data_IF_956672724801
#
_entry.id   IF_956672724801
#
_cell.length_a   1.000
_cell.length_b   1.000
_cell.length_c   1.000
_cell.angle_alpha   90.00
_cell.angle_beta   90.00
_cell.angle_gamma   90.00
#
_symmetry.space_group_name_H-M   'P 1'
#
loop_
_entity.id
_entity.type
_entity.pdbx_description
1 polymer ?
#
# COMPACT_ATOMS: atom_id res chain seq x y z
N UNK A 1 -71.45 -8.34 35.17
CA UNK A 1 -70.55 -7.03 34.79
C UNK A 1 -69.52 -6.95 34.81
N UNK A 2 -69.14 -7.93 35.95
CA UNK A 2 -67.88 -7.66 36.50
C UNK A 2 -66.94 -8.31 35.25
N UNK A 3 -67.15 -9.49 34.85
CA UNK A 3 -66.59 -10.41 34.65
C UNK A 3 -65.94 -9.79 33.10
N UNK A 4 -66.65 -9.75 32.19
CA UNK A 4 -65.94 -8.51 30.70
C UNK A 4 -65.01 -7.04 31.01
N UNK A 5 -65.18 -6.60 32.57
CA UNK A 5 -64.33 -5.89 32.77
C UNK A 5 -62.85 -6.07 32.77
N UNK A 6 -63.08 -7.47 33.77
CA UNK A 6 -61.60 -7.82 33.63
C UNK A 6 -60.77 -8.59 32.60
N UNK A 7 -62.11 -8.83 31.58
CA UNK A 7 -61.23 -9.47 30.60
C UNK A 7 -60.43 -8.41 29.45
N UNK A 8 -61.32 -7.56 29.41
CA UNK A 8 -60.98 -6.27 28.88
C UNK A 8 -59.65 -5.47 29.24
N UNK A 9 -59.88 -5.64 30.39
CA UNK A 9 -58.20 -5.32 31.42
C UNK A 9 -57.43 -6.07 30.86
N UNK A 10 -56.91 -7.14 30.58
CA UNK A 10 -56.08 -8.08 30.54
C UNK A 10 -55.21 -7.78 28.68
N UNK A 11 -56.61 -7.90 28.29
CA UNK A 11 -56.33 -7.62 26.79
C UNK A 11 -55.73 -6.25 26.52
N UNK A 12 -56.01 -5.02 27.23
CA UNK A 12 -55.54 -3.68 27.13
C UNK A 12 -53.90 -3.70 28.22
N UNK A 13 -53.79 -4.47 29.01
CA UNK A 13 -52.34 -4.91 29.79
C UNK A 13 -51.50 -5.54 28.78
N UNK A 14 -51.83 -6.56 27.93
CA UNK A 14 -51.13 -7.52 27.30
C UNK A 14 -50.57 -6.55 25.78
N UNK A 15 -51.70 -6.12 25.39
CA UNK A 15 -51.44 -4.86 23.82
C UNK A 15 -50.53 -3.65 24.15
N UNK A 16 -50.42 -3.42 25.52
CA UNK A 16 -49.66 -2.13 26.56
C UNK A 16 -48.50 -3.16 26.78
N UNK A 17 -48.21 -3.82 26.83
CA UNK A 17 -46.85 -5.05 26.68
C UNK A 17 -45.94 -5.16 25.25
N UNK A 18 -47.31 -5.25 24.44
CA UNK A 18 -46.44 -5.90 23.35
C UNK A 18 -45.82 -4.50 22.70
N UNK A 19 -46.74 -3.18 23.16
CA UNK A 19 -46.03 -1.69 22.66
C UNK A 19 -45.09 -1.60 23.81
N UNK A 20 -44.86 -2.19 24.66
CA UNK A 20 -43.35 -1.74 25.53
C UNK A 20 -42.56 -2.21 25.19
N UNK A 21 -42.44 -4.21 24.32
CA UNK A 21 -40.97 -4.84 23.87
C UNK A 21 -41.17 -4.45 22.32
N UNK A 22 -41.78 -3.54 21.65
CA UNK A 22 -41.57 -2.97 20.45
C UNK A 22 -40.91 -1.81 20.90
N UNK A 23 -40.45 -1.09 21.87
CA UNK A 23 -40.05 0.27 22.12
C UNK A 23 -38.20 -0.08 21.99
N UNK A 24 -38.15 -1.59 22.40
CA UNK A 24 -36.54 -1.91 22.01
C UNK A 24 -36.30 -2.06 20.35
N UNK A 25 -35.91 -1.85 20.07
CA UNK A 25 -35.15 -2.27 18.85
C UNK A 25 -34.23 -3.36 19.36
N UNK A 26 -34.93 -4.60 19.69
CA UNK A 26 -34.33 -6.07 19.84
C UNK A 26 -33.24 -5.65 17.78
N UNK A 27 -32.50 -5.49 18.04
CA UNK A 27 -31.38 -5.70 17.08
C UNK A 27 -31.04 -7.18 17.20
N UNK A 28 -32.10 -7.85 16.17
CA UNK A 28 -31.54 -9.38 15.83
C UNK A 28 -30.09 -8.92 15.92
N UNK A 29 -29.31 -9.60 17.05
CA UNK A 29 -27.84 -10.12 16.78
C UNK A 29 -27.14 -10.98 15.98
N UNK A 30 -27.13 -11.32 14.84
CA UNK A 30 -27.37 -12.20 14.34
C UNK A 30 -26.41 -13.95 14.32
N UNK A 31 -25.86 -13.26 15.35
CA UNK A 31 -24.45 -14.21 16.48
C UNK A 31 -25.36 -14.94 17.22
N UNK A 32 -26.40 -14.57 18.13
CA UNK A 32 -27.00 -15.19 19.31
C UNK A 32 -27.58 -16.03 18.18
N UNK A 33 -28.35 -16.26 16.85
CA UNK A 33 -29.06 -17.11 15.83
C UNK A 33 -27.48 -18.46 15.70
N UNK A 34 -26.63 -18.07 15.95
CA UNK A 34 -25.34 -19.25 16.13
C UNK A 34 -25.42 -19.96 17.16
N UNK A 35 -26.00 -19.49 18.42
CA UNK A 35 -25.37 -20.20 20.11
C UNK A 35 -26.46 -21.94 19.41
N UNK A 36 -25.47 -22.94 19.69
CA UNK A 36 -26.16 -24.26 19.78
C UNK A 36 -26.62 -24.67 18.12
N UNK A 37 -26.29 -24.02 17.65
CA UNK A 37 -25.88 -24.40 15.94
C UNK A 37 -24.58 -25.13 15.65
N UNK A 38 -25.34 -26.39 15.35
CA UNK A 38 -23.56 -27.23 14.48
C UNK A 38 -23.83 -26.77 13.48
N UNK A 39 -22.52 -25.70 13.24
CA UNK A 39 -22.39 -25.28 11.76
C UNK A 39 -21.66 -26.82 10.82
N UNK A 40 -22.54 -27.16 9.40
CA UNK A 40 -22.26 -27.91 8.89
C UNK A 40 -21.13 -27.65 7.73
N UNK A 41 -19.88 -28.08 7.73
CA UNK A 41 -18.85 -27.99 6.51
C UNK A 41 -19.63 -28.17 5.00
N UNK A 42 -19.11 -26.82 4.49
CA UNK A 42 -20.21 -26.15 3.78
C UNK A 42 -19.62 -27.83 2.15
N UNK A 43 -20.49 -27.90 2.03
CA UNK A 43 -20.54 -29.14 0.40
C UNK A 43 -20.26 -28.37 -0.49
N UNK A 44 -19.26 -29.14 -1.24
CA UNK A 44 -18.74 -29.04 -2.16
C UNK A 44 -20.08 -28.38 -3.49
N UNK A 45 -20.32 -27.55 -4.08
CA UNK A 45 -20.78 -26.48 -5.18
C UNK A 45 -21.77 -27.96 -5.89
N UNK A 46 -22.77 -28.35 -5.57
CA UNK A 46 -23.29 -29.18 -6.82
C UNK A 46 -25.17 -29.46 -6.84
N UNK A 47 -25.69 -28.92 -7.63
CA UNK A 47 -26.67 -29.02 -7.76
C UNK A 47 -27.84 -27.72 -7.88
N UNK A 48 -28.18 -27.49 -8.99
CA UNK A 48 -29.33 -26.53 -9.03
C UNK A 48 -30.72 -26.52 -8.61
N UNK A 49 -30.82 -28.11 -7.80
CA UNK A 49 -32.37 -28.62 -7.57
C UNK A 49 -33.03 -28.71 -6.26
N UNK A 50 -31.77 -27.89 -5.17
CA UNK A 50 -32.45 -27.68 -4.17
C UNK A 50 -32.26 -25.91 -4.13
N UNK A 51 -33.29 -25.20 -3.07
CA UNK A 51 -33.24 -23.97 -2.74
C UNK A 51 -31.77 -24.17 -1.55
N UNK A 52 -31.04 -23.35 -1.70
CA UNK A 52 -29.41 -23.46 -1.60
C UNK A 52 -29.55 -22.09 -0.45
N UNK A 53 -29.95 -22.56 1.19
CA UNK A 53 -29.62 -21.99 2.59
C UNK A 53 -28.10 -21.70 2.47
N UNK A 54 -27.75 -20.63 2.29
CA UNK A 54 -26.46 -20.39 2.68
C UNK A 54 -25.97 -20.76 4.60
N UNK A 55 -25.17 -21.38 4.75
CA UNK A 55 -25.21 -21.38 6.25
C UNK A 55 -24.22 -20.78 6.85
N UNK A 56 -23.62 -19.69 6.59
CA UNK A 56 -22.97 -18.71 6.86
C UNK A 56 -23.79 -17.79 7.36
N UNK A 57 -23.96 -17.00 8.41
CA UNK A 57 -25.30 -16.33 8.82
C UNK A 57 -24.51 -14.83 8.15
N UNK A 58 -23.12 -14.35 7.69
CA UNK A 58 -22.87 -13.27 7.32
C UNK A 58 -23.82 -13.36 5.85
N UNK A 59 -23.67 -14.22 5.32
CA UNK A 59 -24.31 -14.58 3.84
C UNK A 59 -25.78 -14.77 3.74
N UNK A 60 -26.56 -14.85 5.12
CA UNK A 60 -27.89 -14.54 5.18
C UNK A 60 -28.20 -13.48 5.49
N UNK A 61 -27.37 -12.43 6.09
CA UNK A 61 -28.04 -11.74 6.52
C UNK A 61 -27.11 -10.56 5.41
N UNK A 62 -26.68 -10.58 4.30
CA UNK A 62 -26.15 -9.75 3.79
C UNK A 62 -26.26 -10.22 2.50
N UNK A 63 -26.90 -9.79 1.68
CA UNK A 63 -27.34 -9.67 0.30
C UNK A 63 -26.23 -9.58 -0.67
N UNK A 64 -26.17 -10.49 -1.79
CA UNK A 64 -24.80 -10.92 -2.36
C UNK A 64 -24.65 -9.60 -3.27
N UNK A 65 -25.89 -8.55 -3.56
CA UNK A 65 -25.31 -7.08 -3.98
C UNK A 65 -24.52 -6.05 -3.18
N UNK A 66 -25.00 -6.05 -1.68
CA UNK A 66 -24.64 -5.87 -0.58
C UNK A 66 -22.58 -5.81 -0.82
N UNK A 67 -22.75 -7.54 -0.50
CA UNK A 67 -21.75 -7.86 -0.58
C UNK A 67 -20.39 -7.61 -2.10
N UNK A 68 -20.97 -7.30 -3.26
CA UNK A 68 -20.72 -7.01 -4.21
C UNK A 68 -20.13 -5.60 -4.01
N UNK A 69 -20.93 -4.73 -3.55
CA UNK A 69 -20.65 -3.26 -3.37
C UNK A 69 -19.46 -2.98 -2.25
N UNK A 70 -19.55 -4.29 -1.00
CA UNK A 70 -18.44 -3.88 -0.46
C UNK A 70 -17.00 -3.85 -1.07
N UNK A 71 -16.97 -5.69 -1.76
CA UNK A 71 -16.15 -5.73 -2.64
C UNK A 71 -15.24 -4.76 -3.34
N UNK A 72 -16.60 -3.73 -4.13
CA UNK A 72 -16.04 -2.72 -5.22
C UNK A 72 -15.41 -1.74 -4.80
N UNK A 73 -15.67 -1.17 -3.11
CA UNK A 73 -14.71 -0.50 -2.20
C UNK A 73 -13.41 -1.09 -1.95
N UNK A 74 -13.27 -2.33 -1.98
CA UNK A 74 -11.97 -3.19 -1.59
C UNK A 74 -10.50 -2.33 -2.20
N UNK A 75 -9.71 -2.24 -1.33
CA UNK A 75 -8.29 -2.34 -2.50
C UNK A 75 -7.92 -3.73 -2.86
N UNK A 76 -7.47 -3.77 -3.93
CA UNK A 76 -7.07 -5.48 -4.85
C UNK A 76 -6.39 -6.51 -3.88
N UNK A 77 -5.37 -5.99 -2.81
CA UNK A 77 -4.43 -6.37 -2.13
C UNK A 77 -5.87 -7.14 -0.95
N UNK A 78 -7.30 -6.16 -0.38
CA UNK A 78 -7.56 -6.62 0.56
C UNK A 78 -8.67 -7.77 0.19
N UNK A 79 -8.92 -7.79 -1.21
CA UNK A 79 -9.94 -8.21 -2.01
C UNK A 79 -9.22 -10.05 -1.84
N UNK A 80 -7.32 -9.66 -2.60
CA UNK A 80 -7.19 -11.11 -2.50
C UNK A 80 -6.87 -11.82 -0.77
N UNK A 81 -7.09 -11.12 -0.03
CA UNK A 81 -7.25 -11.49 1.82
C UNK A 81 -8.68 -11.88 1.81
N UNK A 82 -9.43 -11.12 1.51
CA UNK A 82 -10.89 -11.50 1.03
C UNK A 82 -11.06 -13.20 0.49
N UNK A 83 -10.65 -13.54 -0.52
CA UNK A 83 -10.19 -14.20 -1.26
C UNK A 83 -10.08 -15.57 -0.76
N UNK A 84 -9.04 -15.90 0.68
CA UNK A 84 -8.53 -16.58 1.07
C UNK A 84 -10.17 -16.83 2.30
N UNK A 85 -11.02 -15.93 2.89
CA UNK A 85 -11.57 -16.22 3.96
C UNK A 85 -12.61 -17.62 3.45
N UNK A 86 -13.42 -17.42 2.51
CA UNK A 86 -14.61 -18.82 2.01
C UNK A 86 -14.45 -19.07 0.59
N UNK A 87 -14.81 -19.93 0.34
CA UNK A 87 -15.29 -20.55 -1.34
C UNK A 87 -16.02 -19.29 -1.68
N UNK A 88 -17.49 -18.69 -0.86
CA UNK A 88 -18.13 -17.68 -1.61
C UNK A 88 -17.50 -16.47 -2.22
N UNK A 89 -16.22 -16.12 -1.46
CA UNK A 89 -15.82 -14.95 -1.59
C UNK A 89 -14.36 -15.31 -2.60
N UNK A 90 -14.45 -16.38 -2.31
CA UNK A 90 -12.90 -16.48 -3.40
C UNK A 90 -13.99 -16.52 -5.01
N UNK A 91 -14.92 -17.34 -4.90
CA UNK A 91 -15.91 -17.18 -6.49
C UNK A 91 -16.31 -15.58 -6.26
N UNK A 92 -16.55 -14.97 -5.87
CA UNK A 92 -17.37 -13.65 -6.07
C UNK A 92 -15.61 -12.82 -6.49
N UNK A 93 -15.12 -12.79 -6.03
CA UNK A 93 -13.74 -11.60 -6.11
C UNK A 93 -13.32 -12.20 -7.92
N UNK A 94 -13.82 -13.48 -8.26
CA UNK A 94 -13.21 -13.62 -9.54
C UNK A 94 -13.77 -12.48 -10.63
N UNK A 95 -15.35 -12.15 -10.29
CA UNK A 95 -15.43 -11.34 -11.16
C UNK A 95 -14.70 -10.30 -11.87
N UNK A 96 -14.45 -9.89 -12.96
CA UNK A 96 -13.49 -9.13 -13.94
C UNK A 96 -13.70 -7.78 -13.39
N UNK A 97 -14.93 -7.32 -12.87
CA UNK A 97 -15.11 -5.73 -12.77
C UNK A 97 -14.32 -5.46 -11.51
N UNK A 98 -14.27 -5.97 -10.31
CA UNK A 98 -13.39 -5.51 -9.36
C UNK A 98 -11.92 -5.54 -9.96
N UNK A 99 -11.19 -6.42 -11.24
CA UNK A 99 -10.12 -6.44 -11.55
C UNK A 99 -9.91 -5.19 -12.55
N UNK A 100 -11.04 -5.18 -13.50
CA UNK A 100 -10.91 -4.06 -14.55
C UNK A 100 -11.06 -2.56 -14.12
N UNK A 101 -11.45 -2.28 -12.66
CA UNK A 101 -11.28 -0.70 -11.48
C UNK A 101 -9.54 -0.63 -11.35
N UNK A 102 -9.33 -1.99 -10.51
CA UNK A 102 -8.06 -2.32 -10.41
C UNK A 102 -7.11 -2.01 -11.15
N UNK A 103 -7.17 -2.03 -12.39
CA UNK A 103 -6.30 -2.09 -13.38
C UNK A 103 -6.49 -0.48 -13.84
N UNK A 104 -7.62 0.27 -14.65
CA UNK A 104 -7.92 1.36 -14.88
C UNK A 104 -7.15 2.88 -13.77
N UNK A 105 -6.94 2.19 -12.48
CA UNK A 105 -6.61 3.00 -11.51
C UNK A 105 -5.02 3.05 -11.01
N UNK A 106 -4.53 1.80 -11.31
CA UNK A 106 -2.82 1.40 -11.20
C UNK A 106 -2.76 2.34 -12.70
N UNK A 107 -3.30 2.08 -13.75
CA UNK A 107 -2.15 2.72 -14.94
C UNK A 107 -3.76 3.56 -15.82
N UNK A 108 -3.68 4.76 -14.72
CA UNK A 108 -4.65 5.95 -15.09
C UNK A 108 -3.72 6.79 -16.61
N UNK A 109 -2.25 6.82 -16.06
CA UNK A 109 -1.37 7.88 -16.88
C UNK A 109 -1.56 7.49 -18.37
N UNK A 110 -1.46 6.03 -18.93
CA UNK A 110 -1.45 5.27 -19.62
C UNK A 110 -3.25 6.05 -20.78
N UNK A 111 -3.80 6.32 -19.92
CA UNK A 111 -5.44 6.36 -20.19
C UNK A 111 -6.31 4.77 -20.56
N UNK A 112 -7.63 4.90 -20.80
CA UNK A 112 -8.23 4.35 -21.02
C UNK A 112 -8.18 3.02 -22.33
N UNK A 113 -7.94 3.86 -23.43
CA UNK A 113 -8.45 3.40 -25.14
C UNK A 113 -6.73 2.23 -24.89
N UNK A 114 -5.59 2.71 -24.18
CA UNK A 114 -4.55 2.18 -24.60
C UNK A 114 -4.49 1.06 -23.56
N UNK A 115 -4.73 1.09 -22.27
CA UNK A 115 -5.05 0.07 -20.94
C UNK A 115 -6.17 -1.16 -21.37
N UNK A 116 -7.43 -0.46 -23.13
CA UNK A 116 -7.70 -2.02 -23.15
C UNK A 116 -6.72 -2.09 -24.38
N UNK A 117 -6.11 -1.57 -24.81
CA UNK A 117 -5.41 -2.30 -26.45
C UNK A 117 -4.15 -3.27 -26.03
N UNK A 118 -3.93 -2.60 -24.63
CA UNK A 118 -2.82 -3.59 -24.17
C UNK A 118 -3.55 -4.88 -23.03
N UNK A 119 -4.84 -4.37 -22.53
CA UNK A 119 -5.83 -5.69 -22.13
C UNK A 119 -5.54 -6.85 -23.58
N UNK A 120 -6.04 -6.32 -24.57
CA UNK A 120 -6.90 -7.51 -25.55
C UNK A 120 -4.82 -7.93 -25.87
N UNK A 121 -4.08 -7.35 -26.26
CA UNK A 121 -3.17 -7.71 -27.02
C UNK A 121 -2.16 -8.73 -26.64
N UNK A 122 -1.84 -8.08 -25.19
CA UNK A 122 -1.10 -9.01 -23.95
C UNK A 122 -1.49 -9.65 -23.22
N UNK A 123 -2.77 -9.44 -22.78
CA UNK A 123 -3.32 -10.11 -21.86
C UNK A 123 -4.94 -11.76 -22.08
N UNK A 124 -4.96 -11.03 -23.37
CA UNK A 124 -6.02 -11.95 -24.02
C UNK A 124 -7.73 -11.55 -23.11
N UNK A 125 -7.91 -10.19 -22.73
CA UNK A 125 -8.80 -9.60 -22.46
C UNK A 125 -9.34 -10.05 -21.23
N UNK A 126 -8.67 -10.62 -20.48
CA UNK A 126 -8.59 -10.81 -18.41
C UNK A 126 -7.60 -10.34 -18.02
N UNK A 127 -8.78 -9.02 -17.59
CA UNK A 127 -8.48 -8.03 -16.86
C UNK A 127 -7.88 -8.39 -15.20
N UNK A 128 -7.91 -9.53 -14.60
CA UNK A 128 -7.09 -10.15 -13.50
C UNK A 128 -5.57 -10.76 -13.44
N UNK A 129 -5.64 -11.75 -15.04
CA UNK A 129 -4.41 -11.81 -15.88
C UNK A 129 -3.64 -10.23 -15.69
N UNK A 130 -4.10 -9.44 -16.23
CA UNK A 130 -3.32 -8.12 -16.30
C UNK A 130 -2.71 -7.24 -15.36
N UNK A 131 -3.62 -7.33 -13.92
CA UNK A 131 -2.92 -7.23 -12.85
C UNK A 131 -2.37 -8.04 -12.41
N UNK A 132 -2.06 -9.40 -12.59
CA UNK A 132 -1.17 -10.09 -11.61
C UNK A 132 0.19 -9.93 -12.57
N UNK A 133 0.01 -10.06 -14.16
CA UNK A 133 1.24 -9.84 -14.55
C UNK A 133 2.25 -8.58 -15.25
N UNK A 134 1.38 -7.45 -15.15
CA UNK A 134 1.86 -6.48 -15.61
C UNK A 134 2.70 -5.70 -14.09
N UNK A 135 3.62 -4.98 -14.06
CA UNK A 135 4.14 -4.44 -13.10
C UNK A 135 3.60 -3.24 -12.93
N UNK A 136 3.70 -2.77 -11.38
CA UNK A 136 2.92 -1.32 -11.08
C UNK A 136 3.40 -0.89 -9.78
N UNK A 137 3.83 -0.07 -9.41
CA UNK A 137 3.73 0.79 -7.99
C UNK A 137 3.00 0.83 -7.21
N UNK A 138 2.65 0.46 -6.01
CA UNK A 138 2.11 0.48 -5.20
C UNK A 138 1.92 2.06 -4.39
N UNK A 139 1.01 2.74 -4.26
CA UNK A 139 0.60 3.65 -3.63
C UNK A 139 0.02 3.85 -2.15
N UNK A 140 -0.55 2.50 -1.44
CA UNK A 140 -0.87 2.47 -0.77
C UNK A 140 -0.56 2.29 0.46
N UNK A 141 1.04 2.79 0.42
CA UNK A 141 1.96 2.53 1.44
C UNK A 141 3.29 2.93 1.68
N UNK A 142 4.27 2.42 1.83
CA UNK A 142 5.78 3.04 1.57
C UNK A 142 6.81 2.25 1.27
N UNK A 143 7.58 2.43 0.50
CA UNK A 143 8.83 1.39 0.07
C UNK A 143 10.09 1.52 0.79
N UNK A 144 10.77 0.76 1.72
CA UNK A 144 11.50 1.01 3.15
C UNK A 144 12.77 0.41 2.59
N UNK A 145 13.86 0.90 2.44
CA UNK A 145 15.06 0.09 2.56
C UNK A 145 15.93 0.45 3.94
N UNK A 146 16.04 -0.34 4.77
CA UNK A 146 16.67 -0.54 6.00
C UNK A 146 18.31 -1.00 5.49
N UNK A 147 18.99 0.20 5.99
CA UNK A 147 20.35 0.23 5.82
C UNK A 147 21.43 -0.09 7.00
N UNK A 148 22.26 -0.67 7.36
CA UNK A 148 22.45 -1.00 8.60
C UNK A 148 24.46 -0.87 8.56
N UNK A 149 25.22 -0.41 9.02
CA UNK A 149 26.63 -0.05 9.17
C UNK A 149 27.47 -0.13 9.94
N UNK A 150 28.55 -0.01 10.14
CA UNK A 150 29.50 -0.27 11.31
C UNK A 150 30.22 1.12 10.95
N UNK A 151 30.49 1.56 12.32
CA UNK A 151 31.13 2.94 12.53
C UNK A 151 32.09 2.61 13.31
N UNK A 152 32.98 3.17 13.36
CA UNK A 152 34.85 3.15 14.58
C UNK A 152 34.42 4.23 15.37
N UNK A 153 33.88 3.83 16.30
CA UNK A 153 34.20 5.05 17.48
C UNK A 153 35.47 5.62 17.93
N UNK A 154 35.40 6.71 18.59
CA UNK A 154 36.72 7.06 19.46
C UNK A 154 37.85 6.18 20.18
N UNK A 155 38.63 5.71 20.04
CA UNK A 155 39.29 5.04 20.82
C UNK A 155 40.00 5.43 21.95
N UNK A 156 39.23 5.75 23.23
CA UNK A 156 40.39 6.48 24.25
C UNK A 156 41.10 5.64 25.20
N UNK A 157 41.26 5.03 24.58
CA UNK A 157 42.95 3.72 24.89
C UNK A 157 43.17 2.88 24.04
N UNK A 158 44.27 2.15 24.53
CA UNK A 158 45.15 0.59 24.06
C UNK A 158 44.80 -0.14 23.62
N UNK A 159 43.59 -0.82 24.05
CA UNK A 159 43.29 -2.14 24.81
C UNK A 159 42.25 -2.44 23.65
N UNK A 160 40.77 -1.36 23.56
CA UNK A 160 40.02 -1.53 22.76
C UNK A 160 39.21 -0.64 21.84
N UNK A 161 39.04 -1.05 20.77
CA UNK A 161 38.62 0.16 19.58
C UNK A 161 36.70 -0.83 19.65
N UNK A 162 36.02 0.66 19.80
CA UNK A 162 34.38 1.12 19.73
C UNK A 162 33.92 1.08 18.72
N UNK A 163 32.92 0.17 18.38
CA UNK A 163 32.24 0.02 17.06
C UNK A 163 30.87 0.50 17.50
N UNK A 164 29.72 1.47 16.70
CA UNK A 164 28.82 1.61 16.51
C UNK A 164 27.71 1.06 15.27
N UNK A 165 26.96 0.39 15.59
CA UNK A 165 25.97 0.29 14.58
C UNK A 165 24.96 1.05 14.47
N UNK A 166 25.23 1.55 12.90
CA UNK A 166 24.26 2.80 12.63
C UNK A 166 23.33 2.24 11.60
N UNK A 167 22.12 2.55 12.08
CA UNK A 167 21.08 1.87 11.58
C UNK A 167 20.17 3.18 11.01
N UNK A 168 20.16 3.25 9.78
CA UNK A 168 18.91 4.40 8.52
C UNK A 168 18.07 3.77 7.92
N UNK A 169 17.21 4.35 7.39
CA UNK A 169 15.96 3.82 6.73
C UNK A 169 16.25 4.88 5.49
N UNK A 170 15.89 4.60 3.82
CA UNK A 170 15.52 5.41 2.98
C UNK A 170 14.23 5.25 2.50
N UNK A 171 13.06 6.16 2.42
CA UNK A 171 11.76 5.86 2.69
C UNK A 171 11.58 6.31 0.96
N UNK A 172 10.72 5.56 0.43
CA UNK A 172 9.75 6.23 -0.81
C UNK A 172 8.68 5.86 -0.73
N UNK A 173 7.67 7.11 -1.30
CA UNK A 173 6.12 6.78 -1.05
C UNK A 173 5.40 7.28 -2.23
N UNK A 174 4.97 6.60 -3.50
CA UNK A 174 4.67 6.92 -5.00
C UNK A 174 3.23 7.09 -5.00
N UNK A 175 3.19 8.32 -6.16
CA UNK A 175 1.23 8.83 -5.96
C UNK A 175 1.04 8.51 -7.32
N UNK A 176 -0.02 8.24 -7.90
CA UNK A 176 -0.40 7.96 -9.30
C UNK A 176 -0.08 8.84 -10.37
N UNK A 177 -0.06 10.61 -10.15
CA UNK A 177 0.17 11.03 -10.80
C UNK A 177 1.87 11.53 -11.22
N UNK A 178 3.01 10.26 -11.11
CA UNK A 178 4.36 10.11 -11.41
C UNK A 178 4.92 11.22 -10.55
N UNK A 179 4.43 11.68 -9.42
CA UNK A 179 4.98 12.09 -8.39
C UNK A 179 5.23 11.42 -7.04
N UNK A 180 6.89 11.63 -6.36
CA UNK A 180 6.75 10.66 -4.99
C UNK A 180 7.93 11.49 -4.24
N UNK A 181 7.81 10.91 -3.28
CA UNK A 181 8.20 11.42 -1.82
C UNK A 181 9.41 10.58 -1.39
N UNK A 182 10.58 11.02 -0.87
CA UNK A 182 11.88 10.31 -0.87
C UNK A 182 12.13 11.19 0.59
N UNK A 183 12.89 10.43 0.97
CA UNK A 183 13.36 10.86 2.67
C UNK A 183 14.41 9.46 3.36
N UNK A 184 15.41 10.15 3.67
CA UNK A 184 16.64 9.08 4.40
C UNK A 184 16.48 9.36 6.35
N UNK A 185 16.38 8.68 6.95
CA UNK A 185 16.29 9.11 8.51
C UNK A 185 16.33 7.81 8.75
N UNK A 186 17.38 7.98 10.22
CA UNK A 186 17.29 6.71 11.11
C UNK A 186 15.75 6.81 12.26
N UNK A 187 15.08 7.59 11.84
CA UNK A 187 13.31 7.17 12.47
C UNK A 187 12.78 5.77 12.19
N UNK A 188 11.94 5.37 13.16
CA UNK A 188 11.12 4.36 12.39
C UNK A 188 9.72 4.38 11.40
N UNK A 189 9.55 3.27 10.79
CA UNK A 189 8.69 3.70 9.54
C UNK A 189 7.02 4.24 10.34
N UNK A 190 6.48 3.65 11.76
CA UNK A 190 5.87 3.89 11.95
C UNK A 190 5.42 5.74 12.54
N UNK A 191 6.95 5.88 13.11
CA UNK A 191 6.68 7.46 13.14
C UNK A 191 7.46 8.26 11.78
N UNK A 192 7.94 7.88 10.54
CA UNK A 192 7.90 8.47 9.16
C UNK A 192 6.98 8.50 8.44
N UNK A 193 6.31 7.27 8.85
CA UNK A 193 4.88 7.71 7.89
C UNK A 193 3.86 8.26 7.88
N UNK A 194 3.90 9.07 9.05
CA UNK A 194 3.05 10.39 9.88
C UNK A 194 3.13 11.92 8.70
N UNK A 195 4.36 12.17 8.34
CA UNK A 195 4.71 12.90 7.42
C UNK A 195 5.07 12.77 5.88
N UNK A 196 5.43 11.67 5.51
CA UNK A 196 5.73 11.00 4.18
C UNK A 196 4.35 11.11 3.73
N UNK A 197 3.89 12.74 3.48
CA UNK A 197 2.60 12.93 2.74
C UNK A 197 3.28 14.03 1.96
N UNK A 198 1.65 14.66 1.09
CA UNK A 198 2.50 16.37 0.38
C UNK A 198 2.57 17.41 0.90
N UNK A 199 1.69 17.42 2.20
CA UNK A 199 1.42 18.54 2.70
C UNK A 199 3.14 19.13 3.68
N UNK A 200 3.07 17.84 4.31
CA UNK A 200 4.62 18.22 4.81
C UNK A 200 5.56 18.27 3.76
N UNK A 201 5.72 17.69 2.78
CA UNK A 201 6.89 17.73 1.65
C UNK A 201 6.77 19.42 1.46
N UNK A 202 5.96 20.43 1.90
CA UNK A 202 5.33 21.43 1.16
C UNK A 202 5.92 22.26 2.38
N UNK A 203 6.10 22.04 3.70
CA UNK A 203 6.69 22.20 4.74
C UNK A 203 8.00 22.58 4.68
N UNK A 204 9.11 24.04 5.05
CA UNK A 204 10.34 23.85 5.46
C UNK A 204 10.72 24.15 6.67
N UNK A 205 9.43 23.61 7.73
CA UNK A 205 9.77 22.97 8.61
C UNK A 205 10.45 21.68 9.19
N UNK A 206 11.87 21.73 9.41
CA UNK A 206 12.82 20.71 9.84
C UNK A 206 12.53 19.28 9.25
N UNK A 207 11.33 18.73 8.74
CA UNK A 207 11.30 17.09 8.30
C UNK A 207 11.56 17.06 6.75
N UNK A 208 12.36 16.54 7.13
CA UNK A 208 13.30 16.61 5.61
C UNK A 208 12.73 15.95 4.53
N UNK A 209 11.75 16.00 4.25
CA UNK A 209 10.88 15.03 2.77
C UNK A 209 10.98 15.78 1.38
N UNK A 210 11.82 15.18 0.72
CA UNK A 210 11.96 15.93 -0.24
C UNK A 210 10.94 15.04 -1.69
N UNK A 211 10.77 15.92 -2.47
CA UNK A 211 9.51 15.69 -3.35
C UNK A 211 10.21 15.97 -4.47
N UNK A 212 9.95 14.78 -5.70
CA UNK A 212 10.35 14.63 -6.87
C UNK A 212 9.49 13.43 -7.75
N UNK A 213 10.25 13.42 -8.95
CA UNK A 213 8.99 12.91 -10.51
C UNK A 213 9.98 11.87 -10.37
N UNK A 214 8.85 10.57 -10.80
CA UNK A 214 9.34 9.59 -11.57
C UNK A 214 8.85 8.60 -12.89
N UNK A 215 8.87 8.05 -13.33
CA UNK A 215 8.51 7.00 -14.25
C UNK A 215 8.58 5.77 -14.12
N UNK A 216 7.55 4.76 -14.92
CA UNK A 216 7.96 3.13 -14.87
C UNK A 216 7.67 2.69 -16.31
N UNK A 217 8.87 2.19 -16.68
CA UNK A 217 8.74 1.68 -18.23
C UNK A 217 9.60 0.12 -17.60
N UNK A 218 7.94 -0.34 -18.31
CA UNK A 218 8.08 -2.28 -17.44
C UNK A 218 8.10 -2.61 -16.33
N UNK A 219 9.43 -2.86 -16.00
CA UNK A 219 9.64 -3.07 -14.24
C UNK A 219 10.35 -2.18 -13.57
N UNK A 220 11.63 -1.17 -14.70
CA UNK A 220 12.48 -0.37 -14.34
C UNK A 220 11.82 0.90 -13.74
N UNK A 221 12.08 1.49 -12.72
CA UNK A 221 11.80 3.02 -12.21
C UNK A 221 12.73 3.89 -12.30
N UNK A 222 12.47 4.90 -12.73
CA UNK A 222 13.93 6.41 -13.03
C UNK A 222 12.78 7.08 -12.31
N UNK A 223 13.87 7.54 -11.45
CA UNK A 223 13.37 8.68 -10.24
C UNK A 223 14.13 10.16 -10.21
N UNK A 224 13.57 10.98 -10.17
CA UNK A 224 14.55 12.38 -9.67
C UNK A 224 14.00 13.31 -8.89
N UNK A 225 15.33 13.76 -7.83
CA UNK A 225 14.46 15.06 -6.94
C UNK A 225 15.60 15.67 -6.82
N UNK A 226 15.47 16.93 -6.87
CA UNK A 226 15.93 18.50 -6.72
C UNK A 226 16.46 18.49 -5.31
N UNK A 227 17.91 18.97 -5.07
CA UNK A 227 17.95 19.45 -3.45
C UNK A 227 18.26 20.85 -3.94
N UNK A 228 17.07 21.91 -3.81
CA UNK A 228 17.36 23.59 -3.49
C UNK A 228 18.65 23.73 -2.83
N UNK A 229 19.34 24.93 -3.09
CA UNK A 229 20.23 25.65 -2.20
C UNK A 229 21.06 26.20 -2.81
N UNK A 230 22.22 27.02 -2.13
CA UNK A 230 23.19 27.85 -2.95
C UNK A 230 24.02 26.97 -4.27
N UNK A 231 23.91 25.31 -3.96
CA UNK A 231 24.67 24.53 -5.30
C UNK A 231 24.01 23.23 -5.43
N UNK A 232 22.74 23.70 -6.28
CA UNK A 232 21.92 22.62 -6.63
C UNK A 232 22.32 21.42 -6.63
N UNK A 233 21.68 20.21 -6.83
CA UNK A 233 21.78 19.37 -6.71
C UNK A 233 20.97 18.35 -7.21
N UNK A 234 20.72 17.13 -7.97
CA UNK A 234 19.91 16.16 -8.44
C UNK A 234 20.16 14.92 -7.94
N UNK A 235 19.11 14.17 -7.31
CA UNK A 235 19.49 12.85 -6.73
C UNK A 235 18.96 12.41 -8.21
N UNK A 236 19.36 11.15 -8.59
CA UNK A 236 18.63 10.34 -9.46
C UNK A 236 18.95 8.58 -9.25
N UNK A 237 17.68 8.29 -9.50
CA UNK A 237 17.63 6.88 -8.52
C UNK A 237 16.73 6.25 -9.55
N UNK A 238 17.62 5.27 -10.17
CA UNK A 238 17.30 4.06 -10.53
C UNK A 238 17.04 2.82 -9.87
N UNK A 239 15.74 1.99 -10.04
CA UNK A 239 14.93 0.69 -9.57
C UNK A 239 14.74 0.02 -10.38
N UNK A 240 14.76 -1.46 -10.16
CA UNK A 240 14.24 -2.67 -10.33
C UNK A 240 13.12 -3.14 -9.63
N UNK A 241 11.47 -3.19 -10.35
CA UNK A 241 10.23 -3.66 -9.39
C UNK A 241 10.50 -4.90 -9.58
N UNK A 242 10.19 -5.62 -8.12
CA UNK A 242 9.74 -7.05 -7.75
C UNK A 242 9.44 -7.29 -7.05
N UNK A 243 8.33 -8.51 -7.34
CA UNK A 243 7.36 -9.24 -5.99
C UNK A 243 7.64 -10.28 -5.59
N UNK A 244 7.54 -10.93 -4.23
CA UNK A 244 7.75 -12.02 -3.41
C UNK A 244 7.12 -13.08 -4.14
N UNK A 245 5.94 -12.55 -4.81
CA UNK A 245 4.62 -13.52 -5.63
C UNK A 245 4.61 -12.55 -6.68
N UNK A 246 3.87 -13.44 -7.75
CA UNK A 246 3.21 -12.40 -8.88
C UNK A 246 2.28 -11.76 -8.78
N UNK A 247 2.43 -10.76 -8.97
CA UNK A 247 1.57 -9.12 -8.58
C UNK A 247 1.53 -8.87 -7.31
N UNK A 248 2.52 -9.24 -6.72
CA UNK A 248 2.99 -8.07 -5.50
C UNK A 248 3.57 -6.98 -5.44
N UNK A 249 4.31 -7.04 -6.35
CA UNK A 249 5.03 -5.59 -6.62
C UNK A 249 5.82 -4.61 -4.98
N UNK A 250 5.82 -5.69 -4.64
CA UNK A 250 6.38 -5.18 -2.91
C UNK A 250 7.83 -4.96 -2.59
N UNK A 251 8.79 -5.42 -3.65
CA UNK A 251 10.15 -5.13 -3.67
C UNK A 251 10.79 -4.42 -4.84
N UNK A 252 11.65 -3.46 -4.63
CA UNK A 252 12.70 -2.65 -5.66
C UNK A 252 14.06 -3.09 -5.13
N UNK A 253 14.19 -3.05 -6.12
CA UNK A 253 16.16 -3.11 -6.24
C UNK A 253 16.52 -2.16 -6.61
N UNK A 254 17.83 -1.51 -5.77
CA UNK A 254 18.17 -0.40 -6.15
C UNK A 254 19.44 -0.30 -6.91
N UNK A 255 19.15 0.20 -8.15
CA UNK A 255 20.04 -0.27 -9.37
C UNK A 255 21.33 0.63 -9.60
N UNK A 256 21.06 1.97 -9.86
CA UNK A 256 21.95 3.19 -9.04
C UNK A 256 21.35 4.11 -8.73
N UNK A 257 21.91 4.77 -7.57
CA UNK A 257 21.45 5.58 -7.20
C UNK A 257 23.40 7.13 -6.88
N UNK A 258 22.78 7.74 -7.98
CA UNK A 258 23.55 9.02 -8.35
C UNK A 258 23.58 10.05 -7.87
N UNK A 259 24.02 11.19 -7.48
CA UNK A 259 23.89 12.61 -6.63
C UNK A 259 24.92 13.34 -7.97
N UNK A 260 24.66 14.45 -8.85
CA UNK A 260 25.04 15.23 -9.54
C UNK A 260 25.08 16.89 -9.30
N UNK A 261 25.45 17.66 -9.93
CA UNK A 261 25.41 18.88 -9.82
C UNK A 261 24.37 19.70 -10.75
N UNK A 262 23.22 20.66 -10.78
CA UNK A 262 22.94 21.28 -12.07
C UNK A 262 23.08 22.45 -11.80
N UNK A 263 22.99 23.51 -13.19
CA UNK A 263 22.90 24.54 -13.04
C UNK A 263 21.99 25.27 -12.29
N UNK A 264 22.06 26.67 -12.06
CA UNK A 264 21.13 27.54 -11.68
C UNK A 264 20.10 27.62 -12.55
N UNK A 265 19.87 27.59 -13.67
CA UNK A 265 18.85 28.06 -14.72
C UNK A 265 18.10 26.31 -14.74
N UNK A 266 18.72 25.33 -15.03
CA UNK A 266 17.69 24.23 -14.98
C UNK A 266 17.27 24.14 -13.77
N UNK A 267 17.61 24.73 -12.34
CA UNK A 267 17.43 24.55 -10.96
C UNK A 267 16.11 24.99 -10.99
N UNK A 268 15.89 26.25 -11.59
CA UNK A 268 15.37 27.41 -11.33
C UNK A 268 13.95 27.32 -12.51
N UNK A 269 13.61 25.71 -13.28
CA UNK A 269 12.53 25.27 -13.96
C UNK A 269 11.76 24.51 -12.54
N UNK A 270 10.29 24.49 -13.27
CA UNK A 270 9.55 23.99 -12.11
C UNK A 270 9.87 22.12 -11.99
N UNK A 271 9.55 22.17 -10.57
CA UNK A 271 9.66 20.77 -10.17
C UNK A 271 9.23 20.07 -10.56
N UNK A 272 8.43 20.25 -11.67
CA UNK A 272 7.30 19.40 -12.34
C UNK A 272 8.02 18.92 -13.68
N UNK A 273 9.36 19.23 -13.84
CA UNK A 273 9.90 18.77 -14.94
C UNK A 273 11.42 18.17 -14.74
N UNK A 274 11.50 18.12 -13.97
CA UNK A 274 13.14 17.78 -13.10
C UNK A 274 13.24 15.95 -14.12
N UNK A 275 12.35 15.33 -14.42
CA UNK A 275 12.80 14.32 -15.52
C UNK A 275 12.94 14.54 -16.25
N UNK A 276 12.31 15.38 -17.50
CA UNK A 276 12.91 15.70 -18.63
C UNK A 276 14.57 16.63 -18.68
N UNK A 277 14.94 17.32 -17.29
CA UNK A 277 16.17 18.10 -17.41
C UNK A 277 17.01 16.94 -17.26
N UNK A 278 17.08 15.83 -16.55
CA UNK A 278 17.63 14.90 -16.47
C UNK A 278 17.41 13.71 -17.45
N UNK A 279 17.00 13.71 -18.53
CA UNK A 279 16.46 12.97 -19.70
C UNK A 279 18.00 12.38 -20.09
N UNK A 280 18.20 11.76 -20.58
CA UNK A 280 20.20 11.23 -21.51
C UNK A 280 21.21 11.54 -20.46
N UNK A 281 20.87 11.97 -19.40
CA UNK A 281 22.06 12.30 -18.64
C UNK A 281 22.83 11.00 -17.95
N UNK A 282 23.91 10.57 -18.75
CA UNK A 282 25.20 9.59 -18.37
C UNK A 282 25.23 9.57 -16.73
N UNK A 283 25.97 8.27 -16.33
CA UNK A 283 25.53 8.19 -14.60
C UNK A 283 26.50 9.38 -14.41
N UNK A 284 27.94 9.42 -14.56
CA UNK A 284 29.10 10.78 -14.17
C UNK A 284 28.66 12.35 -14.56
N UNK A 285 27.73 12.32 -15.21
CA UNK A 285 27.54 13.28 -15.86
C UNK A 285 26.95 14.19 -14.72
N UNK A 286 27.43 15.83 -14.98
CA UNK A 286 26.85 17.16 -13.94
C UNK A 286 27.21 18.13 -15.11
N UNK A 287 26.25 19.09 -14.32
CA UNK A 287 26.08 20.43 -15.58
C UNK A 287 26.26 21.59 -14.23
N UNK A 288 27.63 21.32 -13.40
CA UNK A 288 28.03 21.88 -12.24
C UNK A 288 29.49 21.61 -11.97
N UNK A 289 30.46 22.15 -12.86
CA UNK A 289 31.72 22.06 -12.40
C UNK A 289 32.42 21.51 -11.40
N UNK A 290 32.03 22.32 -10.69
CA UNK A 290 32.52 22.60 -8.89
C UNK A 290 31.57 21.31 -8.36
N UNK A 291 30.32 20.27 -9.07
CA UNK A 291 29.97 19.07 -8.11
C UNK A 291 29.91 18.43 -9.05
N UNK A 292 31.01 17.10 -8.65
CA UNK A 292 31.22 16.20 -9.50
C UNK A 292 29.66 15.02 -9.44
N UNK A 293 29.36 14.40 -9.98
CA UNK A 293 28.47 13.02 -10.31
C UNK A 293 29.53 12.15 -9.05
N UNK A 294 28.53 11.47 -8.22
CA UNK A 294 28.67 10.94 -7.45
C UNK A 294 27.82 9.70 -7.41
N UNK A 295 28.30 8.32 -7.63
CA UNK A 295 27.69 7.29 -7.60
C UNK A 295 27.78 6.66 -6.25
N UNK A 296 26.71 6.29 -5.86
CA UNK A 296 26.66 5.84 -4.20
C UNK A 296 26.61 4.38 -4.44
N UNK A 297 27.86 3.84 -3.47
CA UNK A 297 28.27 2.33 -3.90
C UNK A 297 27.36 1.74 -2.04
N UNK A 298 27.13 2.48 -1.26
CA UNK A 298 26.81 2.08 0.18
C UNK A 298 24.77 2.22 -0.03
N UNK A 299 24.49 1.24 1.23
CA UNK A 299 23.12 1.33 1.45
C UNK A 299 21.82 1.08 0.27
N UNK A 300 22.76 0.07 -0.71
CA UNK A 300 22.03 -0.44 -1.83
C UNK A 300 20.86 -1.42 -1.63
N UNK A 301 20.53 -1.69 -0.20
CA UNK A 301 19.38 -2.49 0.40
C UNK A 301 18.68 -2.00 -0.15
N UNK A 302 17.44 -3.37 -1.11
CA UNK A 302 16.61 -3.74 -1.57
C UNK A 302 15.88 -2.77 -0.93
N UNK A 303 14.51 -2.30 -1.35
CA UNK A 303 12.93 -1.90 -0.67
C UNK A 303 12.06 -2.57 -0.49
N UNK A 304 11.92 -2.77 0.42
CA UNK A 304 10.49 -4.00 0.85
C UNK A 304 9.07 -2.62 1.18
N UNK A 305 8.35 -2.94 0.48
CA UNK A 305 6.78 -2.29 0.67
C UNK A 305 6.34 -2.23 1.68
N UNK A 306 5.71 -1.53 2.74
CA UNK A 306 4.94 -1.82 3.99
C UNK A 306 3.48 -1.01 3.75
N UNK A 307 2.68 -2.00 3.63
CA UNK A 307 1.30 -1.43 3.45
C UNK A 307 0.93 -0.05 4.65
N UNK A 308 -0.07 0.96 4.43
CA UNK A 308 -0.32 1.99 6.06
C UNK A 308 -0.73 1.50 7.23
N UNK A 309 -1.85 0.39 6.62
CA UNK A 309 -2.23 -0.46 7.25
C UNK A 309 -1.65 -1.71 8.60
N UNK A 310 -0.18 -1.61 7.80
CA UNK A 310 0.35 -2.31 8.41
C UNK A 310 2.06 -1.58 9.11
N UNK A 311 1.61 -0.61 9.15
CA UNK A 311 2.69 0.26 9.04
C UNK A 311 3.20 0.05 11.27
N UNK A 312 2.07 0.51 11.55
CA UNK A 312 2.66 0.03 13.21
C UNK A 312 3.12 -1.40 13.72
N UNK A 313 2.79 -2.59 12.75
CA UNK A 313 2.61 -3.60 12.99
C UNK A 313 3.85 -4.52 12.17
N UNK A 314 5.04 -3.65 11.43
CA UNK A 314 6.13 -3.36 10.90
C UNK A 314 7.41 -4.15 11.45
N UNK A 315 7.73 -4.90 11.01
CA UNK A 315 9.35 -5.57 11.82
C UNK A 315 10.53 -4.87 11.47
N UNK A 316 10.28 -3.81 10.91
CA UNK A 316 11.49 -2.42 10.10
C UNK A 316 11.10 -1.30 11.46
N UNK A 317 10.06 -1.58 12.32
CA UNK A 317 10.33 -0.91 13.38
C UNK A 317 11.27 -1.13 14.79
N UNK A 318 11.33 -2.96 14.88
CA UNK A 318 12.71 -2.92 15.29
C UNK A 318 14.07 -2.91 15.81
N UNK A 319 14.52 -2.50 16.78
CA UNK A 319 15.80 -1.76 16.99
C UNK A 319 16.91 -3.05 16.43
N UNK A 320 18.11 -2.15 16.56
CA UNK A 320 19.18 -3.01 15.75
C UNK A 320 19.47 -4.26 16.58
N UNK A 321 19.29 -4.05 18.13
CA UNK A 321 19.22 -4.99 18.97
C UNK A 321 18.86 -6.36 18.62
N UNK A 322 17.16 -5.92 18.31
CA UNK A 322 16.48 -7.49 17.96
C UNK A 322 17.03 -7.71 16.76
N UNK A 323 17.41 -6.74 15.53
CA UNK A 323 17.24 -6.92 14.33
C UNK A 323 18.35 -6.29 13.62
N UNK A 324 19.43 -7.01 13.88
CA UNK A 324 21.23 -5.97 13.38
C UNK A 324 21.35 -6.28 12.12
N UNK A 325 20.43 -7.37 11.27
CA UNK A 325 20.38 -7.43 9.79
C UNK A 325 18.88 -7.47 9.09
N UNK A 326 18.66 -7.10 8.48
CA UNK A 326 17.29 -7.29 7.53
C UNK A 326 17.93 -8.10 6.40
N UNK A 327 16.65 -8.81 6.21
CA UNK A 327 17.16 -9.88 4.70
C UNK A 327 15.72 -9.07 3.45
N UNK A 328 15.97 -8.46 2.92
CA UNK A 328 14.51 -8.21 1.95
C UNK A 328 13.77 -8.95 1.39
N UNK A 329 14.50 -10.40 0.77
CA UNK A 329 13.65 -11.40 0.09
C UNK A 329 13.51 -11.20 -1.11
#
# INVERSE_FOLDING_TARGET
MTSDYAIKLAEELESASRLKAAQFLVTQRPWLDLYGVNVRPVTPFRSLSKPFVDTALLHRSLPDELLFEIFSKMSPYTLGRAACVCRKWRYTIRNPVFWRNACLRAWQLNGIVENCKILQLMFHGVWRKMWLLRPRLRTDGLYVSRNTYIRVGLAEGRTTNPVHIVCYYRYMRFYPSGRFLYKNSSQKVKDVAKYMNVRSARSESSDSVFSGQYTLSEDKVEAAILYPGLRPTVLRIRLRLRGTIQGANNRMDLISLVTSGVNDVEASGSDEDILGVVEGWQEDETHNPDIPAVSHKRGLTPFVFVPFDEVEKSVLNLPVEKMDYFVPG
#
